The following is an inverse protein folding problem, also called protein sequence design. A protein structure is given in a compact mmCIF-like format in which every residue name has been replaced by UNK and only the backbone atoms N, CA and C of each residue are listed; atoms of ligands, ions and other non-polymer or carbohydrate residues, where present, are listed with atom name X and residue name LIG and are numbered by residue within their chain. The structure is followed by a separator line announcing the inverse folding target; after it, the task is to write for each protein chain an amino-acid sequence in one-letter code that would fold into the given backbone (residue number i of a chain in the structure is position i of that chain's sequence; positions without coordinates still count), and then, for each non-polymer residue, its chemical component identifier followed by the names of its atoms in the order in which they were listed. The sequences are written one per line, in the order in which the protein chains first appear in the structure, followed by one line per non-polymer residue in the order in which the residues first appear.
data_IF_900075995193
#
_entry.id   IF_900075995193
#
_cell.length_a   1.000
_cell.length_b   1.000
_cell.length_c   1.000
_cell.angle_alpha   90.00
_cell.angle_beta   90.00
_cell.angle_gamma   90.00
#
_symmetry.space_group_name_H-M   'P 1'
#
loop_
_entity.id
_entity.type
_entity.pdbx_description
1 polymer ?
#
# COMPACT_ATOMS: atom_id res chain seq x y z
N UNK A 1 9.41 23.28 -23.34
CA UNK A 1 10.59 23.32 -23.78
C UNK A 1 11.28 21.72 -23.75
N UNK A 2 11.68 21.27 -25.10
CA UNK A 2 11.64 20.26 -25.18
C UNK A 2 13.50 19.80 -24.59
N UNK A 3 13.51 19.11 -24.10
CA UNK A 3 14.92 18.88 -23.70
C UNK A 3 15.95 18.84 -24.59
N UNK A 4 17.72 19.26 -24.65
CA UNK A 4 18.20 19.66 -25.52
C UNK A 4 19.34 18.33 -25.50
N UNK A 5 19.52 17.86 -24.47
CA UNK A 5 20.26 16.67 -24.23
C UNK A 5 19.73 15.36 -23.62
N UNK A 6 20.18 14.38 -23.43
CA UNK A 6 19.62 13.06 -22.85
C UNK A 6 19.80 13.48 -21.64
N UNK A 7 20.72 14.99 -20.47
CA UNK A 7 20.39 14.56 -19.51
C UNK A 7 19.89 15.58 -19.12
N UNK A 8 19.00 16.38 -19.60
CA UNK A 8 17.97 16.86 -19.47
C UNK A 8 16.84 16.47 -19.87
N UNK A 9 16.93 15.81 -20.55
CA UNK A 9 15.63 14.63 -20.38
C UNK A 9 15.46 13.98 -19.46
N UNK A 10 16.42 13.31 -18.77
CA UNK A 10 16.73 12.55 -17.79
C UNK A 10 16.17 12.83 -16.49
N UNK A 11 16.27 14.21 -16.35
CA UNK A 11 16.37 15.70 -15.15
C UNK A 11 14.61 15.23 -15.60
N UNK A 12 14.48 15.83 -16.46
CA UNK A 12 12.61 16.18 -16.82
C UNK A 12 12.01 14.59 -16.38
N UNK A 13 12.37 13.88 -16.18
CA UNK A 13 11.53 12.72 -16.85
C UNK A 13 11.74 12.46 -15.04
N UNK A 14 12.52 12.43 -13.94
CA UNK A 14 12.53 12.14 -12.85
C UNK A 14 12.28 13.19 -12.20
N UNK A 15 11.80 14.51 -12.34
CA UNK A 15 10.78 15.58 -11.63
C UNK A 15 9.39 15.25 -12.15
N UNK A 16 9.14 15.02 -13.14
CA UNK A 16 8.15 14.47 -13.62
C UNK A 16 7.37 13.15 -12.51
N UNK A 17 8.35 12.15 -12.29
CA UNK A 17 7.73 11.16 -11.47
C UNK A 17 7.60 11.82 -9.98
N UNK A 18 8.90 12.55 -9.54
CA UNK A 18 8.91 12.84 -7.91
C UNK A 18 7.57 13.74 -7.98
N UNK A 19 7.20 14.67 -8.91
CA UNK A 19 5.70 15.48 -9.24
C UNK A 19 4.47 14.25 -8.91
N UNK A 20 4.73 13.31 -9.34
CA UNK A 20 3.38 12.40 -9.59
C UNK A 20 2.95 11.72 -8.03
N UNK A 21 4.72 11.57 -7.22
CA UNK A 21 4.82 10.67 -6.01
C UNK A 21 4.41 11.72 -4.90
N UNK A 22 4.12 13.21 -4.71
CA UNK A 22 4.04 14.05 -3.90
C UNK A 22 2.63 14.14 -4.31
N UNK A 23 2.20 14.04 -5.20
CA UNK A 23 1.12 14.51 -5.40
C UNK A 23 -0.23 13.40 -4.97
N UNK A 24 0.63 11.83 -5.15
CA UNK A 24 -0.33 11.09 -4.60
C UNK A 24 -0.46 10.54 -2.90
N UNK A 25 0.79 11.42 -2.84
CA UNK A 25 1.32 11.53 -1.20
C UNK A 25 0.17 12.51 -0.32
N UNK A 26 0.03 14.13 -1.32
CA UNK A 26 -0.90 14.61 -0.66
C UNK A 26 -2.37 14.32 -0.65
N UNK A 27 -2.62 13.86 -1.54
CA UNK A 27 -3.62 12.94 -1.51
C UNK A 27 -4.23 11.96 -0.69
N UNK A 28 -3.46 10.87 -0.52
CA UNK A 28 -2.86 10.31 0.73
C UNK A 28 -3.50 11.35 1.82
N UNK A 29 -2.38 12.08 2.34
CA UNK A 29 -2.80 13.12 3.36
C UNK A 29 -4.76 13.43 3.60
N UNK A 30 -5.22 13.92 2.04
CA UNK A 30 -6.87 14.38 3.03
C UNK A 30 -7.54 12.71 3.36
N UNK A 31 -7.41 11.96 3.54
CA UNK A 31 -8.07 10.73 3.60
C UNK A 31 -7.42 10.14 5.80
N UNK A 32 -6.30 11.13 6.08
CA UNK A 32 -5.82 10.90 7.56
C UNK A 32 -7.14 11.10 8.29
N UNK A 33 -8.25 11.95 8.08
CA UNK A 33 -9.47 12.12 8.45
C UNK A 33 -9.79 11.16 8.25
N UNK A 34 -11.10 10.60 8.94
CA UNK A 34 -11.76 9.32 8.71
C UNK A 34 -13.00 10.36 8.06
N UNK A 35 -13.50 9.87 7.14
CA UNK A 35 -14.44 10.25 5.99
C UNK A 35 -15.76 8.97 6.35
N UNK A 36 -16.40 9.40 5.21
CA UNK A 36 -17.77 8.64 6.10
C UNK A 36 -17.87 6.98 5.86
N UNK A 37 -18.29 6.66 6.81
CA UNK A 37 -17.84 5.13 7.01
C UNK A 37 -19.34 4.03 6.11
N UNK A 38 -19.17 2.94 5.80
CA UNK A 38 -19.56 2.52 4.47
C UNK A 38 -19.63 0.94 5.42
N UNK A 39 -20.55 0.51 5.22
CA UNK A 39 -20.49 -1.12 4.71
C UNK A 39 -20.24 -1.62 3.45
N UNK A 40 -18.95 -2.22 3.38
CA UNK A 40 -18.73 -2.80 2.04
C UNK A 40 -18.41 -4.16 1.95
N UNK A 41 -18.27 -5.21 0.71
CA UNK A 41 -17.24 -5.91 0.80
C UNK A 41 -15.82 -5.76 0.18
N UNK A 42 -14.69 -6.43 0.77
CA UNK A 42 -13.35 -5.77 0.62
C UNK A 42 -13.45 -6.62 -0.64
N UNK A 43 -14.18 -7.68 -1.53
CA UNK A 43 -13.89 -7.75 -2.69
C UNK A 43 -13.93 -6.40 -3.62
N UNK A 44 -15.20 -5.46 -3.15
CA UNK A 44 -15.57 -4.59 -4.07
C UNK A 44 -14.41 -3.35 -4.00
N UNK A 45 -13.27 -3.28 -3.21
CA UNK A 45 -12.06 -2.66 -3.64
C UNK A 45 -11.07 -2.88 -4.01
N UNK A 46 -10.62 -4.48 -4.33
CA UNK A 46 -10.00 -5.07 -4.97
C UNK A 46 -10.59 -4.91 -6.36
N UNK A 47 -12.02 -4.89 -6.98
CA UNK A 47 -12.19 -4.40 -8.10
C UNK A 47 -11.50 -2.96 -8.73
N UNK A 48 -12.05 -2.32 -7.58
CA UNK A 48 -11.52 -0.75 -7.88
C UNK A 48 -9.48 -0.73 -8.05
N UNK A 49 -9.33 -1.41 -6.80
CA UNK A 49 -7.25 -1.10 -7.10
C UNK A 49 -7.46 -2.33 -7.78
N UNK A 50 -7.73 -3.34 -8.63
CA UNK A 50 -7.41 -3.70 -10.30
C UNK A 50 -7.28 -2.88 -11.04
N UNK A 51 -8.40 -2.51 -11.08
CA UNK A 51 -8.47 -1.26 -12.41
C UNK A 51 -7.77 -0.23 -12.18
N UNK A 52 -7.50 0.35 -11.03
CA UNK A 52 -6.33 1.67 -11.31
C UNK A 52 -4.94 0.82 -11.37
N UNK A 53 -4.77 -0.31 -11.51
CA UNK A 53 -2.87 -0.37 -11.26
C UNK A 53 -3.03 -1.70 -12.22
N UNK A 54 -3.77 -1.67 -13.52
CA UNK A 54 -4.15 -2.55 -14.42
C UNK A 54 -2.51 -3.10 -15.44
N UNK A 55 -2.15 -1.49 -15.33
CA UNK A 55 -0.59 -2.05 -16.27
C UNK A 55 0.46 -2.54 -15.26
N UNK A 56 0.13 -1.99 -14.16
CA UNK A 56 1.02 -2.70 -13.21
C UNK A 56 1.04 -4.11 -12.80
N UNK A 57 -0.16 -4.77 -12.94
CA UNK A 57 -0.49 -6.05 -12.56
C UNK A 57 -0.30 -6.90 -13.38
N UNK A 58 -0.01 -6.75 -14.60
CA UNK A 58 0.33 -7.25 -16.37
C UNK A 58 1.24 -7.82 -15.89
N UNK A 59 0.76 -9.40 -16.31
CA UNK A 59 2.46 -10.07 -16.00
C UNK A 59 3.09 -10.61 -14.55
N UNK A 60 2.39 -10.19 -13.85
CA UNK A 60 2.61 -10.20 -12.51
C UNK A 60 1.80 -11.51 -11.51
N UNK A 61 2.08 -12.05 -10.73
CA UNK A 61 0.69 -13.16 -10.61
C UNK A 61 0.40 -12.85 -8.49
N UNK A 62 -0.82 -12.50 -8.63
CA UNK A 62 -1.52 -11.93 -7.57
C UNK A 62 -2.61 -13.01 -7.16
N UNK A 63 -2.31 -13.54 -6.11
CA UNK A 63 -3.90 -13.95 -5.52
C UNK A 63 -4.51 -13.59 -4.51
N UNK A 64 -6.01 -13.38 -4.72
CA UNK A 64 -6.37 -12.97 -3.97
C UNK A 64 -7.60 -13.98 -3.03
N UNK A 65 -7.82 -13.56 -2.13
CA UNK A 65 -8.82 -13.84 -1.00
C UNK A 65 -9.35 -12.72 -0.10
N UNK A 66 -10.16 -12.05 -0.30
CA UNK A 66 -11.01 -10.97 0.25
C UNK A 66 -12.16 -10.82 0.78
N UNK A 67 -12.66 -12.18 1.22
CA UNK A 67 -14.01 -12.85 1.52
C UNK A 67 -14.95 -12.27 2.47
N UNK A 68 -14.50 -11.05 3.13
CA UNK A 68 -15.13 -10.41 4.27
C UNK A 68 -15.80 -8.93 3.93
N UNK A 69 -16.67 -8.81 4.72
CA UNK A 69 -17.06 -7.34 4.77
C UNK A 69 -16.45 -6.62 6.13
N UNK A 70 -16.48 -5.26 5.81
CA UNK A 70 -16.27 -4.48 6.80
C UNK A 70 -17.08 -2.80 6.90
N UNK A 71 -16.74 -2.23 7.44
CA UNK A 71 -17.79 -1.03 7.83
C UNK A 71 -16.80 0.09 8.46
N UNK A 72 -16.05 0.46 7.04
CA UNK A 72 -14.96 1.90 6.98
C UNK A 72 -14.95 2.78 6.24
N UNK A 73 -14.49 3.46 6.15
CA UNK A 73 -14.14 4.66 5.02
C UNK A 73 -13.50 3.84 3.75
N UNK A 74 -14.04 3.69 2.72
CA UNK A 74 -13.71 2.67 1.79
C UNK A 74 -12.56 3.82 1.08
N UNK A 75 -12.28 5.13 0.85
CA UNK A 75 -11.70 5.84 0.16
C UNK A 75 -10.02 5.50 1.04
N UNK A 76 -10.23 5.45 2.16
CA UNK A 76 -9.41 5.19 3.08
C UNK A 76 -8.74 3.51 2.88
N UNK A 77 -9.37 2.90 3.32
CA UNK A 77 -9.06 1.35 2.85
C UNK A 77 -8.29 1.29 1.61
N UNK A 78 -9.02 1.75 0.45
CA UNK A 78 -8.20 2.09 -0.70
C UNK A 78 -6.54 2.12 -1.15
N UNK A 79 -6.59 3.55 -0.36
CA UNK A 79 -5.80 4.14 -0.43
C UNK A 79 -4.37 3.12 0.42
N UNK A 80 -4.59 2.47 1.43
CA UNK A 80 -3.75 1.73 2.22
C UNK A 80 -3.22 0.54 1.43
N UNK A 81 -4.64 -0.33 0.71
CA UNK A 81 -4.55 -1.20 -0.03
C UNK A 81 -3.89 -1.08 -1.65
N UNK A 82 -3.75 0.56 -2.07
CA UNK A 82 -2.58 1.12 -3.18
C UNK A 82 -1.15 0.99 -2.44
N UNK A 83 -1.24 1.68 -1.37
CA UNK A 83 0.50 1.57 -0.91
C UNK A 83 0.78 0.14 -0.56
N UNK A 84 0.17 -0.28 -0.24
CA UNK A 84 0.62 -2.16 0.25
C UNK A 84 0.78 -2.52 -0.83
N UNK A 85 0.28 -2.63 -1.91
CA UNK A 85 0.21 -3.56 -3.45
C UNK A 85 1.42 -3.07 -4.42
N UNK A 86 1.51 -1.67 -3.92
CA UNK A 86 2.82 -0.85 -4.57
C UNK A 86 3.99 -0.96 -4.16
N UNK A 87 3.79 -1.44 -2.93
CA UNK A 87 5.56 -1.85 -1.88
C UNK A 87 5.72 -3.17 -2.68
N UNK A 88 4.58 -4.12 -2.22
CA UNK A 88 4.54 -5.34 -2.66
C UNK A 88 5.40 -5.35 -4.28
N UNK A 89 4.66 -4.66 -5.33
CA UNK A 89 5.07 -4.71 -6.68
C UNK A 89 6.39 -4.30 -6.96
N UNK A 90 6.84 -3.06 -6.21
CA UNK A 90 8.42 -3.37 -5.84
C UNK A 90 9.39 -3.47 -5.48
N UNK A 91 9.26 -3.92 -4.81
CA UNK A 91 10.76 -4.80 -3.62
C UNK A 91 10.24 -5.75 -3.23
N UNK A 92 9.15 -6.75 -3.25
CA UNK A 92 8.87 -8.01 -3.07
C UNK A 92 8.84 -8.66 -4.34
N UNK A 93 8.53 -10.22 -4.46
CA UNK A 93 8.78 -11.37 -5.53
C UNK A 93 7.02 -11.62 -5.08
N UNK A 94 7.11 -12.43 -6.60
CA UNK A 94 5.40 -13.23 -7.09
C UNK A 94 5.90 -14.25 -6.02
N UNK A 95 4.53 -15.26 -5.58
CA UNK A 95 3.23 -14.77 -5.94
C UNK A 95 2.94 -13.64 -4.53
N UNK A 96 2.38 -12.42 -5.24
CA UNK A 96 1.99 -11.63 -4.26
C UNK A 96 0.93 -12.20 -3.64
N UNK A 97 0.33 -11.96 -2.39
CA UNK A 97 -1.37 -12.70 -2.05
C UNK A 97 -2.10 -11.45 -1.28
N UNK A 98 -3.25 -11.11 -1.19
CA UNK A 98 -3.79 -10.30 -0.90
C UNK A 98 -4.71 -11.09 -0.30
N UNK A 99 -4.78 -10.51 1.00
CA UNK A 99 -6.16 -11.58 2.12
C UNK A 99 -6.20 -11.08 3.57
N UNK A 100 -7.61 -11.17 3.83
CA UNK A 100 -8.09 -10.79 4.78
C UNK A 100 -8.47 -12.13 5.30
N UNK A 101 -8.36 -11.50 7.06
CA UNK A 101 -9.07 -12.42 8.09
C UNK A 101 -9.43 -12.05 9.46
N UNK A 102 -10.58 -12.68 10.01
CA UNK A 102 -11.02 -12.15 11.15
C UNK A 102 -10.74 -13.00 12.36
N UNK A 103 -10.40 -12.11 13.42
CA UNK A 103 -9.97 -13.00 14.72
C UNK A 103 -9.67 -12.22 16.01
N UNK A 104 -10.42 -12.38 17.01
CA UNK A 104 -10.35 -11.54 18.36
C UNK A 104 -10.99 -10.16 18.13
N UNK A 105 -12.15 -10.20 17.31
CA UNK A 105 -12.85 -8.78 17.33
C UNK A 105 -12.35 -7.53 16.17
N UNK A 106 -11.22 -8.64 15.49
CA UNK A 106 -10.57 -7.49 14.30
C UNK A 106 -10.52 -8.11 12.97
N UNK A 107 -10.61 -7.22 11.90
CA UNK A 107 -10.22 -7.46 10.82
C UNK A 107 -8.96 -7.20 9.90
N UNK A 108 -7.86 -8.32 10.04
CA UNK A 108 -6.73 -8.35 8.86
C UNK A 108 -7.03 -7.77 7.81
N UNK A 109 -5.81 -7.42 7.16
CA UNK A 109 -5.77 -6.98 5.28
C UNK A 109 -4.54 -7.16 6.00
N UNK A 110 -4.23 -8.24 4.31
CA UNK A 110 -2.94 -8.24 4.56
C UNK A 110 -2.69 -8.21 2.89
N UNK A 111 -1.07 -7.74 2.73
CA UNK A 111 -0.27 -7.81 1.48
C UNK A 111 0.52 -8.74 1.57
N UNK A 112 1.24 -10.19 1.34
CA UNK A 112 2.18 -10.91 1.24
C UNK A 112 2.93 -11.28 -0.16
N UNK A 113 4.21 -11.06 0.17
CA UNK A 113 4.95 -11.60 -1.18
C UNK A 113 6.10 -12.10 -0.63
N UNK A 114 7.21 -13.12 -1.78
CA UNK A 114 7.89 -13.92 -1.26
C UNK A 114 9.44 -13.20 -1.61
N UNK A 115 9.86 -11.60 -1.30
CA UNK A 115 10.39 -11.07 -1.24
C UNK A 115 12.10 -11.66 0.01
N UNK A 116 13.25 -11.20 -0.07
CA UNK A 116 13.78 -11.90 0.91
C UNK A 116 13.47 -11.27 2.40
N UNK A 117 14.28 -11.99 3.22
CA UNK A 117 13.46 -11.60 4.78
C UNK A 117 14.34 -9.86 4.79
N UNK A 118 13.66 -9.10 5.36
CA UNK A 118 13.89 -7.56 5.93
C UNK A 118 14.70 -7.53 7.21
N UNK A 119 15.62 -6.44 7.13
CA UNK A 119 16.17 -6.16 8.61
C UNK A 119 15.65 -5.77 9.49
N UNK A 120 15.15 -4.94 9.21
CA UNK A 120 13.92 -4.26 10.48
C UNK A 120 12.55 -3.59 9.89
N UNK A 121 11.37 -4.97 9.95
CA UNK A 121 9.72 -4.56 9.82
C UNK A 121 9.22 -3.19 10.09
N UNK A 122 9.70 -3.13 11.53
CA UNK A 122 9.12 -1.77 12.71
C UNK A 122 9.49 -0.63 12.09
N UNK A 123 11.15 -0.56 11.67
CA UNK A 123 11.56 0.25 10.89
C UNK A 123 10.78 1.30 9.50
N UNK A 124 10.08 0.05 8.93
CA UNK A 124 9.69 0.43 7.44
C UNK A 124 8.35 1.21 8.09
N UNK A 125 8.16 1.72 8.68
CA UNK A 125 7.05 2.58 8.80
C UNK A 125 7.09 3.90 9.24
N UNK A 126 8.20 3.61 9.74
CA UNK A 126 9.17 5.44 9.78
C UNK A 126 9.46 6.08 8.24
N UNK A 127 9.09 7.76 8.29
CA UNK A 127 9.57 8.51 7.02
C UNK A 127 10.73 8.65 6.20
N UNK A 128 10.68 7.95 5.07
CA UNK A 128 12.31 7.52 4.71
C UNK A 128 12.94 6.55 4.69
N UNK A 129 12.28 5.45 5.31
CA UNK A 129 13.14 3.87 5.92
C UNK A 129 13.55 3.05 5.05
N UNK A 130 12.54 3.38 4.12
CA UNK A 130 12.53 1.87 2.54
C UNK A 130 13.66 2.78 1.18
N UNK A 131 14.18 3.61 1.56
CA UNK A 131 14.71 4.33 0.61
C UNK A 131 16.16 3.84 0.33
N UNK A 132 16.72 3.25 0.51
CA UNK A 132 17.84 3.00 -0.32
C UNK A 132 18.42 3.93 -1.45
N UNK A 133 17.61 3.59 -2.71
CA UNK A 133 17.83 4.28 -4.11
C UNK A 133 16.74 4.86 -4.21
N UNK A 134 16.23 6.03 -3.45
CA UNK A 134 16.08 7.11 -4.46
C UNK A 134 14.61 7.05 -4.05
N UNK A 135 14.18 7.84 -4.75
CA UNK A 135 12.61 7.97 -4.76
C UNK A 135 11.98 8.39 -3.43
N UNK A 136 12.19 8.84 -2.52
CA UNK A 136 11.14 8.63 -1.78
C UNK A 136 10.68 7.43 -1.17
N UNK A 137 10.66 6.69 -1.38
CA UNK A 137 9.68 5.36 -1.28
C UNK A 137 9.60 5.36 0.06
N UNK A 138 10.22 5.94 1.12
CA UNK A 138 9.61 5.68 2.71
C UNK A 138 8.89 6.36 2.89
N UNK A 139 7.83 7.10 2.28
CA UNK A 139 6.51 7.95 2.81
C UNK A 139 5.43 6.77 2.68
N UNK A 140 5.46 5.61 2.26
CA UNK A 140 4.02 4.99 1.27
C UNK A 140 3.68 4.04 2.32
N UNK A 141 4.65 3.45 3.68
CA UNK A 141 4.00 2.02 4.94
C UNK A 141 3.92 3.66 6.06
N UNK A 142 4.86 4.75 5.47
CA UNK A 142 4.04 5.71 7.11
C UNK A 142 2.93 6.15 6.73
N UNK A 143 2.37 6.75 5.57
CA UNK A 143 1.08 6.88 5.36
C UNK A 143 -0.39 5.62 5.41
N UNK A 144 0.15 4.63 5.51
CA UNK A 144 -0.64 3.44 5.67
C UNK A 144 -1.00 3.20 7.37
N UNK A 145 0.40 3.65 7.91
CA UNK A 145 0.42 3.29 9.25
C UNK A 145 -0.75 4.66 9.63
N UNK A 146 -0.41 5.57 9.34
CA UNK A 146 -1.45 6.73 9.93
C UNK A 146 -2.75 6.90 9.39
N UNK A 147 -2.84 5.98 8.14
CA UNK A 147 -4.26 6.02 8.00
C UNK A 147 -5.28 4.69 8.75
N UNK A 148 -4.52 3.57 8.97
CA UNK A 148 -4.94 2.83 9.74
C UNK A 148 -5.30 3.27 11.27
N UNK A 149 -4.53 3.87 11.59
CA UNK A 149 -4.69 4.57 13.09
C UNK A 149 -5.65 5.41 12.65
N UNK A 150 -5.84 5.94 11.77
CA UNK A 150 -7.57 7.03 12.11
C UNK A 150 -8.64 6.43 11.69
N UNK A 151 -8.06 4.99 11.38
CA UNK A 151 -9.60 4.28 11.14
C UNK A 151 -9.99 3.14 12.39
N UNK A 152 -8.95 3.69 13.66
CA UNK A 152 -9.24 2.94 14.73
C UNK A 152 -8.09 1.68 15.18
N UNK A 153 -7.46 1.70 14.02
CA UNK A 153 -6.82 0.16 14.25
C UNK A 153 -4.89 0.45 14.42
N UNK A 154 -4.22 -0.40 13.76
CA UNK A 154 -2.99 -0.25 13.45
C UNK A 154 -2.35 -0.72 12.36
N UNK A 155 -1.61 -0.95 12.05
CA UNK A 155 -0.60 -1.53 10.73
C UNK A 155 0.33 -2.34 11.55
N UNK A 156 0.97 -3.44 10.72
CA UNK A 156 2.58 -3.89 11.38
C UNK A 156 2.81 -4.53 10.20
N UNK A 157 4.33 -5.39 10.10
CA UNK A 157 5.02 -5.75 9.11
C UNK A 157 5.75 -7.64 9.87
N UNK A 158 5.67 -7.98 9.24
CA UNK A 158 6.32 -9.31 9.87
C UNK A 158 7.33 -10.36 8.68
N UNK A 159 7.69 -10.97 9.35
CA UNK A 159 8.10 -12.35 8.22
C UNK A 159 7.37 -14.14 8.83
N UNK A 160 6.61 -14.26 7.61
CA UNK A 160 5.99 -15.51 7.85
C UNK A 160 6.13 -16.23 7.36
N UNK A 161 7.04 -17.68 7.60
CA UNK A 161 7.04 -18.71 6.61
C UNK A 161 8.16 -17.90 5.31
N UNK A 162 7.91 -18.51 4.47
CA UNK A 162 8.71 -17.44 3.66
C UNK A 162 8.30 -16.23 2.83
N UNK A 163 7.25 -15.67 3.36
CA UNK A 163 6.42 -14.76 2.93
C UNK A 163 6.64 -13.23 4.14
N UNK A 164 7.20 -12.04 3.19
CA UNK A 164 6.70 -10.96 3.57
C UNK A 164 5.56 -10.60 4.23
N UNK A 165 5.05 -9.88 5.12
CA UNK A 165 3.88 -9.56 5.50
C UNK A 165 3.65 -7.96 5.69
N UNK A 166 2.81 -7.63 4.84
CA UNK A 166 2.40 -6.26 5.43
C UNK A 166 0.70 -5.94 5.67
N UNK A 167 0.53 -5.17 6.88
CA UNK A 167 -1.08 -5.88 7.13
C UNK A 167 -1.51 -4.05 7.81
N UNK A 168 -2.62 -4.25 7.98
CA UNK A 168 -3.49 -3.11 8.84
C UNK A 168 -4.95 -4.32 9.61
N UNK A 169 -4.97 -3.75 10.53
CA UNK A 169 -6.03 -4.32 11.08
C UNK A 169 -6.66 -3.05 11.74
N UNK A 170 -8.33 -3.00 11.71
CA UNK A 170 -9.34 -2.13 12.29
C UNK A 170 -10.21 -3.29 13.13
N UNK A 171 -10.57 -2.39 14.05
CA UNK A 171 -11.95 -3.16 15.17
C UNK A 171 -13.08 -3.19 14.02
N UNK A 172 -13.74 -4.38 14.60
CA UNK A 172 -14.94 -5.23 13.98
C UNK A 172 -16.13 -4.67 14.71
N UNK A 173 -17.51 -3.81 14.74
CA UNK A 173 -17.82 -4.16 15.73
C UNK A 173 -18.91 -4.87 16.16
#
# INVERSE_FOLDING_TARGET
LAPKDPREAQVLDLLKKEVARLTRLVESLAHLRPGRREAFALEDLWLRLSALMQDRLRGRRVEVALGHRVEADPEALLQILLNLLDNALKYGQDPIRLLSRVRGGRVYLEVRDRGAPLPDYEGLFQPGRRGGEGSGQGLGLYLVRRLAQGLGGGAYALREGEENVFGVWLPVD
#
